data_IF_618576043279
#
_entry.id   IF_618576043279
#
_cell.length_a   1.000
_cell.length_b   1.000
_cell.length_c   1.000
_cell.angle_alpha   90.00
_cell.angle_beta   90.00
_cell.angle_gamma   90.00
#
_symmetry.space_group_name_H-M   'P 1'
#
loop_
_entity.id
_entity.type
_entity.pdbx_description
1 polymer ?
#
# COMPACT_ATOMS: atom_id res chain seq x y z
N UNK A 1 1.32 11.13 -3.21
CA UNK A 1 2.66 10.94 -2.53
C UNK A 1 3.77 10.80 -2.73
N UNK A 2 5.01 11.22 -1.78
CA UNK A 2 5.59 11.21 -2.49
C UNK A 2 6.58 9.44 -2.09
N UNK A 3 7.41 8.95 -2.73
CA UNK A 3 8.13 7.62 -3.00
C UNK A 3 8.43 7.13 -1.07
N UNK A 4 9.12 8.12 -0.40
CA UNK A 4 9.53 7.78 0.94
C UNK A 4 8.28 7.56 2.00
N UNK A 5 7.78 8.91 1.18
CA UNK A 5 6.17 8.58 2.18
C UNK A 5 5.26 7.29 2.61
N UNK A 6 5.37 6.82 1.00
CA UNK A 6 4.82 5.93 0.32
C UNK A 6 5.13 4.73 1.40
N UNK A 7 6.72 4.33 1.12
CA UNK A 7 7.46 3.38 2.09
C UNK A 7 7.70 3.85 3.83
N UNK A 8 7.32 4.93 4.07
CA UNK A 8 7.19 4.85 5.78
C UNK A 8 6.09 4.25 6.11
N UNK A 9 4.72 4.75 5.20
CA UNK A 9 2.94 4.43 5.64
C UNK A 9 3.28 2.82 5.55
N UNK A 10 3.96 2.51 4.22
CA UNK A 10 3.45 0.89 3.96
C UNK A 10 4.58 -0.03 5.13
N UNK A 11 5.37 0.23 5.17
CA UNK A 11 6.40 0.26 6.76
C UNK A 11 5.66 -0.01 8.16
N UNK A 12 4.69 0.94 8.66
CA UNK A 12 4.08 1.18 9.67
C UNK A 12 2.62 0.53 9.62
N UNK A 13 2.15 0.64 8.46
CA UNK A 13 1.39 -0.34 8.10
C UNK A 13 1.27 -1.94 8.26
N UNK A 14 2.30 -2.23 7.41
CA UNK A 14 2.77 -3.70 7.98
C UNK A 14 3.31 -3.91 9.00
N UNK A 15 3.91 -3.15 9.79
CA UNK A 15 4.50 -3.56 11.08
C UNK A 15 2.84 -3.60 12.13
N UNK A 16 1.88 -2.38 11.83
CA UNK A 16 1.14 -2.51 12.48
C UNK A 16 0.05 -3.63 12.40
N UNK A 17 -0.01 -4.18 11.26
CA UNK A 17 -1.58 -4.74 10.34
C UNK A 17 -0.89 -6.45 10.21
N UNK A 18 0.67 -6.69 10.12
CA UNK A 18 0.99 -7.49 9.24
C UNK A 18 0.54 -8.25 7.98
N UNK A 19 -0.28 -9.28 8.33
CA UNK A 19 -0.71 -9.73 7.24
C UNK A 19 -1.93 -9.13 6.47
N UNK A 20 -2.55 -8.00 7.59
CA UNK A 20 -3.68 -7.71 7.48
C UNK A 20 -3.76 -6.36 6.17
N UNK A 21 -2.53 -6.08 5.99
CA UNK A 21 -2.32 -4.66 5.65
C UNK A 21 -2.52 -4.78 4.00
N UNK A 22 -2.14 -6.03 3.21
CA UNK A 22 -2.09 -5.97 1.82
C UNK A 22 -4.27 -6.25 2.20
N UNK A 23 -4.68 -6.30 2.80
CA UNK A 23 -6.10 -6.52 2.45
C UNK A 23 -6.96 -5.07 3.01
N UNK A 24 -6.07 -4.04 4.03
CA UNK A 24 -6.77 -3.04 4.06
C UNK A 24 -6.49 -2.27 2.96
N UNK A 25 -5.30 -2.17 2.38
CA UNK A 25 -4.80 -2.15 0.71
C UNK A 25 -5.61 -2.01 0.07
N UNK A 26 -6.18 -3.21 -0.23
CA UNK A 26 -6.88 -3.74 -1.32
C UNK A 26 -8.29 -3.18 -1.09
N UNK A 27 -8.71 -3.10 -0.19
CA UNK A 27 -10.22 -2.75 -0.24
C UNK A 27 -10.59 -1.38 0.24
N UNK A 28 -9.43 -0.59 0.35
CA UNK A 28 -9.32 0.69 -0.04
C UNK A 28 -8.87 1.16 -1.19
N UNK A 29 -8.57 0.67 -2.27
CA UNK A 29 -8.36 0.33 -3.37
C UNK A 29 -9.63 0.90 -4.13
N UNK A 30 -10.40 -0.73 -3.58
CA UNK A 30 -11.73 -0.52 -4.37
C UNK A 30 -12.66 0.38 -3.85
N UNK A 31 -12.67 0.89 -2.77
CA UNK A 31 -13.71 2.31 -2.24
C UNK A 31 -12.80 3.15 -3.28
N UNK A 32 -11.73 3.52 -3.18
CA UNK A 32 -11.42 5.03 -4.40
C UNK A 32 -11.79 4.73 -5.89
N UNK A 33 -11.54 3.76 -6.24
CA UNK A 33 -12.17 3.26 -7.75
C UNK A 33 -13.89 3.28 -8.03
N UNK A 34 -14.54 2.56 -6.85
CA UNK A 34 -16.10 3.37 -6.68
C UNK A 34 -16.41 4.64 -6.29
N UNK A 35 -15.87 5.11 -5.67
CA UNK A 35 -15.74 6.68 -5.31
C UNK A 35 -15.44 7.24 -6.34
N UNK A 36 -14.81 7.11 -7.15
CA UNK A 36 -14.13 7.67 -8.85
C UNK A 36 -12.95 8.61 -8.15
N UNK A 37 -12.41 8.42 -6.70
CA UNK A 37 -10.99 8.57 -6.52
C UNK A 37 -9.46 7.84 -7.28
N UNK A 38 -9.16 8.40 -8.73
CA UNK A 38 -7.95 7.74 -9.16
C UNK A 38 -7.24 8.36 -8.75
N UNK A 39 -6.36 9.66 -7.84
CA UNK A 39 -4.98 9.78 -7.14
C UNK A 39 -4.98 9.19 -6.43
N UNK A 40 -6.26 8.99 -5.06
CA UNK A 40 -6.15 8.11 -4.21
C UNK A 40 -5.97 6.76 -4.50
N UNK A 41 -6.62 5.82 -5.27
CA UNK A 41 -6.43 4.42 -5.57
C UNK A 41 -4.79 4.43 -6.48
N UNK A 42 -4.18 5.26 -7.17
CA UNK A 42 -2.50 5.81 -7.75
C UNK A 42 -2.06 5.49 -6.37
N UNK A 43 -2.08 5.83 -5.28
CA UNK A 43 -1.48 6.19 -4.11
C UNK A 43 -0.93 5.13 -3.44
N UNK A 44 -2.57 4.37 -3.33
CA UNK A 44 -3.06 2.85 -2.14
C UNK A 44 -2.14 1.79 -3.31
N UNK A 45 -2.25 1.92 -5.08
CA UNK A 45 -0.95 1.05 -5.99
C UNK A 45 -0.01 0.93 -5.58
N UNK A 46 0.76 2.38 -5.28
CA UNK A 46 1.81 2.56 -4.73
C UNK A 46 2.44 1.44 -3.55
N UNK A 47 1.61 1.95 -2.53
CA UNK A 47 1.33 1.63 -1.01
C UNK A 47 1.52 0.09 -1.21
N UNK A 48 1.02 -0.31 -1.90
CA UNK A 48 0.70 -2.33 -2.46
C UNK A 48 1.63 -2.96 -2.73
N UNK A 49 2.71 -1.99 -3.99
CA UNK A 49 3.93 -2.68 -4.43
C UNK A 49 4.69 -2.22 -3.25
N UNK A 50 4.72 -1.34 -2.67
CA UNK A 50 5.99 -1.37 -1.62
C UNK A 50 5.73 -2.00 -0.34
N UNK A 51 4.78 -2.58 -0.09
CA UNK A 51 4.14 -3.63 0.56
C UNK A 51 4.49 -5.20 0.09
N UNK A 52 4.55 -5.36 -1.24
CA UNK A 52 4.80 -6.37 -1.72
C UNK A 52 6.28 -6.69 -1.56
N UNK A 53 6.99 -5.37 -2.25
CA UNK A 53 8.58 -5.54 -2.34
C UNK A 53 9.26 -5.69 -1.05
N UNK A 54 8.74 -5.19 0.03
CA UNK A 54 8.71 -5.37 1.47
C UNK A 54 9.32 -7.24 2.25
N UNK A 55 7.93 -7.23 1.89
CA UNK A 55 7.33 -8.99 2.09
C UNK A 55 8.06 -10.08 1.15
N UNK A 56 8.08 -9.79 0.11
CA UNK A 56 8.99 -10.39 -1.03
C UNK A 56 10.34 -10.34 -1.17
N UNK A 57 11.57 -11.60 -1.52
CA UNK A 57 12.60 -11.61 -0.85
C UNK A 57 13.54 -10.48 -0.88
N UNK A 58 13.93 -10.49 0.18
CA UNK A 58 14.94 -9.04 -0.17
C UNK A 58 16.25 -9.40 -1.02
N UNK A 59 16.44 -8.34 -1.53
CA UNK A 59 17.66 -7.78 -2.15
C UNK A 59 18.59 -9.30 -3.12
N UNK A 60 18.51 -8.33 -4.78
CA UNK A 60 19.43 -8.91 -5.31
C UNK A 60 20.09 -7.52 -5.53
#
# INVERSE_FOLDING_TARGET
MDAIQVTDYASRLVSAHGDKAILEVSQKMRDCEASGKTDEARDWARVRETIHRMRGPRQK
#
